data_IF_090443614516
#
_entry.id   IF_090443614516
#
_cell.length_a   1.000
_cell.length_b   1.000
_cell.length_c   1.000
_cell.angle_alpha   90.00
_cell.angle_beta   90.00
_cell.angle_gamma   90.00
#
_symmetry.space_group_name_H-M   'P 1'
#
loop_
_entity.id
_entity.type
_entity.pdbx_description
1 polymer ?
2 non-polymer ?
3 water ?
#
# COMPACT_ATOMS: atom_id res chain seq x y z
N UNK A 4 10.83 10.06 22.68
CA UNK A 4 10.49 10.94 21.57
C UNK A 4 11.15 10.45 20.31
N UNK A 5 10.42 10.61 19.19
CA UNK A 5 10.98 10.31 17.91
C UNK A 5 11.92 11.45 17.47
N UNK A 6 12.67 11.23 16.36
CA UNK A 6 13.57 12.27 15.89
C UNK A 6 12.85 13.52 15.49
N UNK A 7 13.46 14.69 15.69
CA UNK A 7 12.93 15.88 15.21
C UNK A 7 12.72 15.74 13.70
N UNK A 8 11.54 16.16 13.27
CA UNK A 8 11.22 16.10 11.81
C UNK A 8 10.66 14.74 11.40
N UNK A 9 10.38 13.83 12.33
CA UNK A 9 9.83 12.56 11.99
C UNK A 9 8.45 12.77 11.34
N UNK A 10 8.21 12.07 10.24
CA UNK A 10 7.01 12.35 9.45
C UNK A 10 5.80 11.54 9.86
N UNK A 11 4.95 12.07 10.69
CA UNK A 11 3.72 11.41 11.10
C UNK A 11 2.65 11.72 10.07
N UNK A 12 2.04 10.64 9.55
CA UNK A 12 1.04 10.80 8.48
C UNK A 12 -0.13 9.87 8.65
N UNK A 13 -0.97 9.91 7.64
CA UNK A 13 -2.06 8.95 7.49
C UNK A 13 -2.16 8.70 6.00
N UNK A 14 -2.74 7.55 5.62
CA UNK A 14 -2.74 7.10 4.22
C UNK A 14 -4.13 6.74 3.75
N UNK A 15 -4.32 6.87 2.47
CA UNK A 15 -5.53 6.44 1.76
C UNK A 15 -5.09 5.90 0.39
N UNK A 16 -6.06 5.45 -0.41
CA UNK A 16 -5.83 5.18 -1.84
C UNK A 16 -7.03 5.71 -2.62
N UNK A 17 -6.79 5.91 -3.91
CA UNK A 17 -7.78 6.60 -4.74
C UNK A 17 -9.09 5.84 -4.90
N UNK A 18 -9.01 4.56 -5.28
CA UNK A 18 -10.27 3.86 -5.47
C UNK A 18 -11.02 3.73 -4.15
N UNK A 19 -10.30 3.66 -3.03
CA UNK A 19 -10.94 3.40 -1.76
C UNK A 19 -11.70 4.66 -1.21
N UNK A 20 -11.33 5.85 -1.66
CA UNK A 20 -11.96 7.05 -1.08
C UNK A 20 -12.64 7.96 -2.10
N UNK A 21 -12.17 8.00 -3.35
CA UNK A 21 -12.52 9.17 -4.17
C UNK A 21 -13.97 9.25 -4.63
N UNK A 22 -14.59 8.13 -5.00
CA UNK A 22 -15.88 8.19 -5.69
C UNK A 22 -15.68 8.89 -7.03
N UNK A 23 -16.72 9.59 -7.48
CA UNK A 23 -16.66 10.29 -8.75
C UNK A 23 -16.08 9.39 -9.85
N UNK A 24 -16.62 8.17 -9.94
CA UNK A 24 -15.97 7.12 -10.71
C UNK A 24 -16.04 7.36 -12.19
N UNK A 25 -17.01 8.17 -12.62
CA UNK A 25 -17.23 8.40 -14.05
C UNK A 25 -17.39 9.84 -14.34
N UNK A 26 -16.75 10.66 -13.53
CA UNK A 26 -16.84 12.11 -13.65
C UNK A 26 -15.62 12.69 -14.26
N UNK A 27 -15.73 13.85 -14.88
CA UNK A 27 -14.59 14.60 -15.34
C UNK A 27 -13.77 13.77 -16.35
N UNK A 28 -14.39 12.91 -17.15
CA UNK A 28 -13.67 12.19 -18.16
C UNK A 28 -12.81 11.05 -17.64
N UNK A 29 -12.95 10.72 -16.34
CA UNK A 29 -12.22 9.55 -15.81
C UNK A 29 -12.65 8.31 -16.55
N UNK A 30 -11.68 7.49 -16.94
CA UNK A 30 -11.94 6.21 -17.59
C UNK A 30 -12.24 5.12 -16.61
N UNK A 31 -12.73 4.00 -17.11
CA UNK A 31 -12.98 2.89 -16.20
C UNK A 31 -11.65 2.27 -15.82
N UNK A 32 -11.59 1.88 -14.56
CA UNK A 32 -10.49 1.03 -14.07
C UNK A 32 -10.92 -0.39 -13.96
N UNK A 33 -9.95 -1.26 -13.72
CA UNK A 33 -10.27 -2.68 -13.53
C UNK A 33 -11.09 -2.86 -12.26
N UNK A 34 -11.02 -1.91 -11.30
CA UNK A 34 -11.84 -2.00 -10.11
C UNK A 34 -13.26 -1.49 -10.33
N UNK A 35 -13.48 -0.49 -11.18
CA UNK A 35 -14.84 -0.16 -11.59
C UNK A 35 -15.52 -1.39 -12.18
N UNK A 36 -14.81 -2.12 -13.03
CA UNK A 36 -15.39 -3.30 -13.68
C UNK A 36 -15.58 -4.40 -12.67
N UNK A 37 -14.56 -4.65 -11.84
CA UNK A 37 -14.60 -5.77 -10.92
C UNK A 37 -15.80 -5.66 -9.95
N UNK A 38 -16.04 -4.44 -9.49
CA UNK A 38 -17.13 -4.18 -8.55
C UNK A 38 -18.51 -4.24 -9.19
N UNK A 39 -18.60 -4.44 -10.50
CA UNK A 39 -19.91 -4.68 -11.09
C UNK A 39 -20.16 -6.16 -11.15
N UNK A 40 -19.17 -7.01 -10.83
CA UNK A 40 -19.34 -8.44 -10.95
C UNK A 40 -20.11 -8.93 -9.74
N UNK A 41 -21.31 -9.47 -9.90
CA UNK A 41 -22.05 -9.94 -8.71
C UNK A 41 -21.23 -11.02 -8.01
N UNK A 42 -21.27 -10.93 -6.66
CA UNK A 42 -20.63 -11.91 -5.82
C UNK A 42 -19.20 -11.58 -5.46
N UNK A 43 -18.55 -10.64 -6.16
CA UNK A 43 -17.13 -10.36 -5.89
C UNK A 43 -16.94 -9.53 -4.61
N UNK A 44 -17.91 -8.67 -4.26
CA UNK A 44 -17.73 -7.73 -3.14
C UNK A 44 -18.86 -7.95 -2.12
N UNK A 45 -18.52 -7.95 -0.85
CA UNK A 45 -19.52 -8.04 0.19
C UNK A 45 -20.51 -6.94 0.05
N UNK A 46 -21.81 -7.31 0.25
CA UNK A 46 -22.86 -6.36 0.19
C UNK A 46 -23.13 -5.76 -1.20
N UNK A 47 -22.43 -6.26 -2.23
CA UNK A 47 -22.56 -5.67 -3.54
C UNK A 47 -22.07 -4.23 -3.58
N UNK A 48 -21.11 -3.92 -2.69
CA UNK A 48 -20.61 -2.53 -2.56
C UNK A 48 -19.65 -2.23 -3.73
N UNK A 49 -19.36 -0.97 -3.94
CA UNK A 49 -18.36 -0.53 -4.91
C UNK A 49 -17.75 0.74 -4.42
N UNK A 50 -16.75 1.18 -5.15
CA UNK A 50 -16.16 2.53 -4.92
C UNK A 50 -16.81 3.58 -5.77
N UNK A 51 -18.06 3.43 -6.26
CA UNK A 51 -18.66 4.45 -7.10
C UNK A 51 -18.69 5.80 -6.41
N UNK A 52 -19.02 5.76 -5.09
CA UNK A 52 -19.09 6.97 -4.29
C UNK A 52 -18.01 6.98 -3.20
N UNK A 53 -17.87 5.89 -2.48
CA UNK A 53 -16.84 5.76 -1.45
C UNK A 53 -17.00 6.94 -0.50
N UNK A 54 -15.88 7.64 -0.17
CA UNK A 54 -15.94 8.80 0.75
C UNK A 54 -16.20 10.10 0.05
N UNK A 55 -16.51 9.98 -1.28
CA UNK A 55 -16.83 11.14 -2.06
C UNK A 55 -15.71 12.18 -1.94
N UNK A 56 -14.45 11.70 -1.83
CA UNK A 56 -13.32 12.56 -1.57
C UNK A 56 -12.95 13.41 -2.79
N UNK A 57 -13.22 12.93 -4.01
CA UNK A 57 -12.92 13.77 -5.18
C UNK A 57 -13.62 15.15 -5.03
N UNK A 58 -14.86 15.08 -4.53
CA UNK A 58 -15.64 16.32 -4.28
C UNK A 58 -15.36 16.95 -2.94
N UNK A 59 -15.05 16.12 -1.92
CA UNK A 59 -14.95 16.60 -0.55
C UNK A 59 -13.54 16.75 -0.05
N UNK A 60 -12.58 16.83 -0.96
CA UNK A 60 -11.20 16.77 -0.56
C UNK A 60 -10.83 17.95 0.36
N UNK A 61 -11.44 19.16 0.17
CA UNK A 61 -11.07 20.26 1.06
C UNK A 61 -11.49 20.01 2.48
N UNK A 62 -12.62 19.36 2.70
CA UNK A 62 -12.99 18.99 4.04
C UNK A 62 -11.99 18.02 4.64
N UNK A 63 -11.52 17.06 3.82
CA UNK A 63 -10.55 16.07 4.31
C UNK A 63 -9.19 16.73 4.55
N UNK A 64 -8.80 17.71 3.73
CA UNK A 64 -7.57 18.44 4.01
C UNK A 64 -7.68 19.18 5.37
N UNK A 65 -8.87 19.76 5.65
CA UNK A 65 -8.98 20.41 6.97
C UNK A 65 -8.90 19.39 8.12
N UNK A 66 -9.46 18.19 7.90
CA UNK A 66 -9.34 17.18 8.97
C UNK A 66 -7.89 16.79 9.18
N UNK A 67 -7.11 16.69 8.09
CA UNK A 67 -5.67 16.39 8.21
C UNK A 67 -5.00 17.49 9.02
N UNK A 68 -5.37 18.74 8.68
CA UNK A 68 -4.79 19.86 9.42
C UNK A 68 -5.17 19.83 10.91
N UNK A 69 -6.44 19.50 11.17
CA UNK A 69 -6.92 19.39 12.57
C UNK A 69 -6.13 18.43 13.39
N UNK A 70 -5.66 17.35 12.75
CA UNK A 70 -4.83 16.32 13.43
C UNK A 70 -3.35 16.75 13.54
N UNK A 71 -2.91 17.74 12.77
CA UNK A 71 -1.49 18.07 12.81
C UNK A 71 -0.64 17.12 11.99
N UNK A 72 -1.23 16.43 11.00
CA UNK A 72 -0.43 15.54 10.16
C UNK A 72 0.75 16.32 9.56
N UNK A 73 1.91 15.64 9.57
CA UNK A 73 3.12 16.18 8.91
C UNK A 73 3.20 15.81 7.45
N UNK A 74 2.44 14.75 7.09
CA UNK A 74 2.52 14.18 5.74
C UNK A 74 1.22 13.41 5.52
N UNK A 75 0.87 13.20 4.26
CA UNK A 75 -0.37 12.47 3.87
C UNK A 75 0.03 11.67 2.63
N UNK A 76 -0.27 10.38 2.71
CA UNK A 76 -0.04 9.48 1.59
C UNK A 76 -1.38 9.17 0.92
N UNK A 77 -1.43 9.46 -0.38
CA UNK A 77 -2.58 9.15 -1.22
C UNK A 77 -2.10 8.40 -2.43
N UNK A 78 -3.03 7.85 -3.19
CA UNK A 78 -2.67 7.33 -4.51
C UNK A 78 -3.34 8.11 -5.58
N UNK A 79 -2.75 8.02 -6.78
CA UNK A 79 -3.24 8.68 -7.96
C UNK A 79 -3.99 7.69 -8.81
N UNK A 80 -5.23 8.01 -9.19
CA UNK A 80 -6.04 7.16 -10.05
C UNK A 80 -5.51 7.28 -11.50
N UNK A 81 -4.77 6.27 -11.95
CA UNK A 81 -4.17 6.34 -13.31
C UNK A 81 -5.33 6.63 -14.33
N UNK A 82 -6.52 6.05 -14.12
CA UNK A 82 -7.58 6.20 -15.15
C UNK A 82 -8.18 7.59 -15.13
N UNK A 83 -7.94 8.41 -14.06
CA UNK A 83 -8.28 9.83 -14.17
C UNK A 83 -7.33 10.60 -15.07
N UNK A 84 -6.07 10.08 -15.18
CA UNK A 84 -5.00 10.72 -15.92
C UNK A 84 -5.00 10.28 -17.38
N UNK A 85 -5.10 8.95 -17.59
CA UNK A 85 -5.14 8.41 -18.95
C UNK A 85 -6.40 7.56 -18.99
N UNK A 86 -7.55 8.13 -19.36
CA UNK A 86 -8.79 7.38 -19.31
C UNK A 86 -8.83 6.24 -20.36
N UNK A 87 -8.09 6.31 -21.44
CA UNK A 87 -8.36 5.49 -22.56
C UNK A 87 -7.06 5.16 -23.34
N UNK A 88 -7.19 4.24 -24.31
CA UNK A 88 -6.06 3.76 -25.08
C UNK A 88 -5.40 4.82 -25.95
N UNK A 89 -6.00 6.01 -26.13
CA UNK A 89 -5.25 7.06 -26.90
C UNK A 89 -4.01 7.46 -26.13
N UNK A 90 -3.95 7.17 -24.82
CA UNK A 90 -2.85 7.59 -23.92
C UNK A 90 -2.90 9.10 -23.67
N UNK A 91 -3.85 9.82 -24.22
CA UNK A 91 -3.92 11.26 -23.99
C UNK A 91 -4.15 11.59 -22.55
N UNK A 92 -3.58 12.66 -22.07
CA UNK A 92 -3.75 13.07 -20.66
C UNK A 92 -5.07 13.78 -20.49
N UNK A 93 -5.81 13.39 -19.48
CA UNK A 93 -7.07 14.03 -19.12
C UNK A 93 -6.71 15.14 -18.15
N UNK A 94 -6.87 16.38 -18.57
CA UNK A 94 -6.40 17.48 -17.78
C UNK A 94 -7.20 17.70 -16.54
N UNK A 95 -8.50 17.42 -16.54
CA UNK A 95 -9.29 17.57 -15.31
C UNK A 95 -8.82 16.61 -14.26
N UNK A 96 -8.39 15.42 -14.66
CA UNK A 96 -7.95 14.43 -13.68
C UNK A 96 -6.66 14.88 -13.09
N UNK A 97 -5.72 15.35 -13.90
CA UNK A 97 -4.49 15.84 -13.43
C UNK A 97 -4.68 17.03 -12.49
N UNK A 98 -5.59 17.92 -12.87
CA UNK A 98 -5.89 19.11 -12.08
C UNK A 98 -6.36 18.80 -10.68
N UNK A 99 -7.12 17.73 -10.52
CA UNK A 99 -7.55 17.33 -9.20
C UNK A 99 -6.33 17.08 -8.31
N UNK A 100 -5.37 16.28 -8.78
CA UNK A 100 -4.18 16.05 -7.96
C UNK A 100 -3.35 17.29 -7.78
N UNK A 101 -3.31 18.16 -8.78
CA UNK A 101 -2.61 19.40 -8.55
C UNK A 101 -3.29 20.18 -7.38
N UNK A 102 -4.61 20.26 -7.39
CA UNK A 102 -5.32 21.03 -6.33
C UNK A 102 -5.13 20.37 -4.97
N UNK A 103 -5.15 19.03 -4.96
CA UNK A 103 -4.93 18.30 -3.71
C UNK A 103 -3.53 18.58 -3.16
N UNK A 104 -2.53 18.51 -4.02
CA UNK A 104 -1.17 18.75 -3.57
C UNK A 104 -0.96 20.23 -3.15
N UNK A 105 -1.53 21.16 -3.93
CA UNK A 105 -1.43 22.52 -3.49
C UNK A 105 -2.05 22.72 -2.10
N UNK A 106 -3.19 22.05 -1.87
CA UNK A 106 -3.89 22.17 -0.59
C UNK A 106 -3.10 21.55 0.55
N UNK A 107 -2.41 20.44 0.27
CA UNK A 107 -1.48 19.91 1.25
C UNK A 107 -0.38 20.86 1.65
N UNK A 108 0.27 21.41 0.65
CA UNK A 108 1.32 22.39 1.00
C UNK A 108 0.80 23.62 1.72
N UNK A 109 -0.42 24.06 1.35
CA UNK A 109 -0.96 25.22 2.04
C UNK A 109 -1.17 24.99 3.51
N UNK A 110 -1.33 23.72 3.88
CA UNK A 110 -1.47 23.32 5.24
C UNK A 110 -0.21 22.73 5.87
N UNK A 111 0.94 22.87 5.17
CA UNK A 111 2.23 22.32 5.62
C UNK A 111 2.21 20.84 5.83
N UNK A 112 1.54 20.14 4.93
CA UNK A 112 1.47 18.68 4.96
C UNK A 112 2.29 18.20 3.75
N UNK A 113 3.28 17.34 3.99
CA UNK A 113 4.13 16.89 2.87
C UNK A 113 3.41 15.81 2.10
N UNK A 114 3.23 15.95 0.79
CA UNK A 114 2.60 14.87 0.01
C UNK A 114 3.56 13.67 -0.21
N UNK A 115 2.92 12.51 -0.03
CA UNK A 115 3.50 11.25 -0.54
C UNK A 115 2.49 10.70 -1.49
N UNK A 116 2.85 10.51 -2.76
CA UNK A 116 1.93 9.98 -3.76
C UNK A 116 2.37 8.57 -4.21
N UNK A 117 1.40 7.70 -4.17
CA UNK A 117 1.50 6.34 -4.74
C UNK A 117 0.97 6.36 -6.15
N UNK A 118 1.82 6.00 -7.12
CA UNK A 118 1.39 6.02 -8.52
C UNK A 118 0.39 4.88 -8.81
N UNK A 119 0.65 3.70 -8.22
CA UNK A 119 -0.19 2.57 -8.51
C UNK A 119 -0.66 1.89 -7.24
N UNK A 120 -1.93 2.10 -6.90
CA UNK A 120 -2.56 1.43 -5.77
C UNK A 120 -3.79 0.67 -6.32
N UNK A 121 -3.53 -0.11 -7.40
CA UNK A 121 -4.35 -1.26 -7.82
C UNK A 121 -5.38 -0.95 -8.84
N UNK A 122 -5.69 0.32 -9.07
CA UNK A 122 -6.77 0.71 -9.94
C UNK A 122 -6.22 0.97 -11.34
N UNK A 123 -5.74 -0.14 -11.97
CA UNK A 123 -5.22 -0.09 -13.32
C UNK A 123 -6.33 0.42 -14.27
N UNK A 124 -6.00 1.27 -15.22
CA UNK A 124 -7.04 1.60 -16.23
C UNK A 124 -7.38 0.40 -17.03
N UNK A 125 -8.69 0.25 -17.31
CA UNK A 125 -9.15 -0.87 -18.15
C UNK A 125 -8.39 -0.89 -19.50
N UNK A 126 -8.05 0.26 -20.05
CA UNK A 126 -7.36 0.19 -21.35
C UNK A 126 -6.01 -0.49 -21.27
N UNK A 127 -5.35 -0.40 -20.13
CA UNK A 127 -4.08 -1.08 -19.98
C UNK A 127 -4.33 -2.56 -19.84
N UNK A 128 -5.37 -2.93 -19.10
CA UNK A 128 -5.82 -4.30 -19.01
C UNK A 128 -6.18 -4.87 -20.42
N UNK A 129 -6.83 -4.07 -21.25
CA UNK A 129 -7.16 -4.52 -22.62
C UNK A 129 -5.90 -4.78 -23.43
N UNK A 130 -4.75 -4.20 -23.04
CA UNK A 130 -3.43 -4.39 -23.70
C UNK A 130 -2.62 -5.39 -22.94
N UNK A 131 -3.26 -6.20 -22.12
CA UNK A 131 -2.59 -7.33 -21.41
C UNK A 131 -2.41 -7.13 -19.94
N UNK A 132 -2.58 -5.90 -19.47
CA UNK A 132 -2.37 -5.65 -18.04
C UNK A 132 -0.96 -6.09 -17.64
N UNK A 133 -0.82 -6.57 -16.43
CA UNK A 133 0.57 -6.90 -15.95
C UNK A 133 1.09 -8.22 -16.55
N UNK A 134 0.31 -8.93 -17.33
CA UNK A 134 0.88 -10.04 -18.08
C UNK A 134 1.75 -9.59 -19.19
N UNK A 135 1.54 -8.38 -19.66
CA UNK A 135 2.32 -7.88 -20.81
C UNK A 135 3.48 -7.05 -20.31
N UNK A 136 4.67 -7.33 -20.83
CA UNK A 136 5.79 -6.61 -20.54
C UNK A 136 5.62 -5.11 -20.88
N UNK A 137 4.83 -4.85 -21.93
CA UNK A 137 4.66 -3.48 -22.38
C UNK A 137 3.93 -2.63 -21.35
N UNK A 138 3.19 -3.24 -20.43
CA UNK A 138 2.55 -2.47 -19.34
C UNK A 138 3.59 -1.76 -18.52
N UNK A 139 4.81 -2.28 -18.41
CA UNK A 139 5.88 -1.59 -17.71
C UNK A 139 6.22 -0.27 -18.40
N UNK A 140 6.22 -0.28 -19.76
CA UNK A 140 6.46 0.95 -20.50
C UNK A 140 5.25 1.91 -20.34
N UNK A 141 4.03 1.34 -20.36
CA UNK A 141 2.86 2.26 -20.13
C UNK A 141 2.94 2.92 -18.74
N UNK A 142 3.37 2.12 -17.74
CA UNK A 142 3.47 2.68 -16.39
C UNK A 142 4.58 3.73 -16.33
N UNK A 143 5.69 3.52 -17.03
CA UNK A 143 6.76 4.53 -17.06
C UNK A 143 6.31 5.81 -17.73
N UNK A 144 5.45 5.68 -18.78
CA UNK A 144 4.96 6.86 -19.47
C UNK A 144 4.00 7.68 -18.56
N UNK A 145 3.15 6.92 -17.84
CA UNK A 145 2.23 7.53 -16.83
C UNK A 145 3.04 8.22 -15.75
N UNK A 146 4.10 7.51 -15.24
CA UNK A 146 4.98 8.13 -14.24
C UNK A 146 5.62 9.36 -14.78
N UNK A 147 6.18 9.29 -15.98
CA UNK A 147 6.85 10.46 -16.53
C UNK A 147 5.88 11.67 -16.57
N UNK A 148 4.62 11.45 -17.03
CA UNK A 148 3.66 12.52 -17.08
C UNK A 148 3.41 13.16 -15.70
N UNK A 149 3.19 12.26 -14.71
CA UNK A 149 2.93 12.77 -13.35
C UNK A 149 4.12 13.45 -12.72
N UNK A 150 5.31 12.90 -12.88
CA UNK A 150 6.48 13.53 -12.33
C UNK A 150 6.84 14.80 -13.09
N UNK A 151 6.59 14.83 -14.39
CA UNK A 151 6.81 16.10 -15.10
C UNK A 151 5.86 17.17 -14.61
N UNK A 152 4.63 16.75 -14.29
CA UNK A 152 3.58 17.70 -13.83
C UNK A 152 3.76 18.17 -12.43
N UNK A 153 4.15 17.25 -11.54
CA UNK A 153 4.02 17.51 -10.08
C UNK A 153 5.29 17.10 -9.36
N UNK A 154 6.35 16.70 -10.01
CA UNK A 154 7.53 16.12 -9.33
C UNK A 154 8.11 16.96 -8.24
N UNK A 155 8.27 18.21 -8.45
CA UNK A 155 8.92 18.90 -7.33
C UNK A 155 7.89 19.47 -6.36
N UNK A 156 6.61 19.13 -6.53
CA UNK A 156 5.60 19.40 -5.57
C UNK A 156 5.29 18.21 -4.68
N UNK A 157 5.80 17.03 -5.05
CA UNK A 157 5.52 15.85 -4.29
C UNK A 157 6.88 15.30 -3.87
N UNK A 158 7.25 15.46 -2.61
CA UNK A 158 8.60 15.13 -2.23
C UNK A 158 8.87 13.62 -2.11
N UNK A 159 7.80 12.86 -1.97
CA UNK A 159 7.96 11.42 -1.78
C UNK A 159 7.00 10.72 -2.77
N UNK A 160 7.54 9.92 -3.66
CA UNK A 160 6.76 9.12 -4.63
C UNK A 160 7.01 7.67 -4.33
N UNK A 161 5.91 6.92 -4.43
CA UNK A 161 5.99 5.48 -4.38
C UNK A 161 5.49 4.98 -5.74
N UNK A 162 6.20 4.04 -6.37
CA UNK A 162 5.74 3.47 -7.64
C UNK A 162 4.50 2.58 -7.39
N UNK A 163 4.77 1.43 -6.83
CA UNK A 163 3.74 0.43 -6.54
C UNK A 163 3.45 0.37 -5.07
N UNK A 164 2.19 0.08 -4.81
CA UNK A 164 1.72 -0.40 -3.49
C UNK A 164 1.54 -1.92 -3.57
N UNK A 165 2.29 -2.60 -2.72
CA UNK A 165 2.03 -4.03 -2.45
C UNK A 165 1.91 -4.86 -3.74
N UNK A 166 2.97 -4.91 -4.53
CA UNK A 166 2.93 -5.79 -5.70
C UNK A 166 2.65 -7.25 -5.38
N UNK A 167 3.01 -7.73 -4.20
CA UNK A 167 2.73 -9.14 -3.84
C UNK A 167 1.17 -9.36 -3.82
N UNK A 168 0.43 -8.32 -3.41
CA UNK A 168 -1.03 -8.50 -3.30
C UNK A 168 -1.62 -8.52 -4.67
N UNK A 169 -1.11 -7.64 -5.54
CA UNK A 169 -1.51 -7.67 -6.95
C UNK A 169 -1.32 -9.07 -7.52
N UNK A 170 -0.14 -9.68 -7.26
CA UNK A 170 0.15 -11.01 -7.76
C UNK A 170 -0.85 -12.04 -7.14
N UNK A 171 -0.92 -12.10 -5.83
CA UNK A 171 -1.66 -13.13 -5.14
C UNK A 171 -3.15 -12.97 -5.28
N UNK A 172 -3.64 -11.79 -4.92
CA UNK A 172 -5.08 -11.58 -4.94
C UNK A 172 -5.62 -11.40 -6.34
N UNK A 173 -4.84 -10.74 -7.26
CA UNK A 173 -5.23 -10.42 -8.59
C UNK A 173 -5.09 -11.55 -9.58
N UNK A 174 -4.11 -12.43 -9.39
CA UNK A 174 -3.76 -13.46 -10.39
C UNK A 174 -3.77 -14.86 -9.82
N UNK A 175 -3.45 -15.09 -8.55
CA UNK A 175 -3.49 -16.45 -7.99
C UNK A 175 -4.87 -16.80 -7.57
N UNK A 176 -5.51 -15.91 -6.84
CA UNK A 176 -6.79 -16.22 -6.12
C UNK A 176 -8.03 -15.66 -6.75
N UNK A 177 -7.88 -14.67 -7.63
CA UNK A 177 -9.01 -13.99 -8.21
C UNK A 177 -9.88 -13.20 -7.24
N UNK A 178 -9.37 -12.90 -6.06
CA UNK A 178 -10.09 -12.16 -5.05
C UNK A 178 -10.24 -10.67 -5.42
N UNK A 179 -9.21 -10.13 -6.06
CA UNK A 179 -9.13 -8.75 -6.44
C UNK A 179 -9.01 -8.67 -7.92
N UNK A 180 -9.31 -7.47 -8.42
CA UNK A 180 -9.20 -7.22 -9.87
C UNK A 180 -7.78 -7.52 -10.33
N UNK A 181 -7.60 -8.10 -11.55
CA UNK A 181 -8.61 -8.41 -12.56
C UNK A 181 -9.25 -9.78 -12.40
N UNK A 182 -9.00 -10.45 -11.30
CA UNK A 182 -9.77 -11.65 -10.92
C UNK A 182 -9.25 -12.92 -11.57
N UNK A 183 -7.99 -13.00 -11.98
CA UNK A 183 -7.42 -14.22 -12.55
C UNK A 183 -7.13 -15.19 -11.43
N UNK A 184 -7.16 -16.45 -11.77
CA UNK A 184 -7.01 -17.51 -10.80
C UNK A 184 -6.13 -18.54 -11.43
N UNK A 185 -4.88 -18.21 -11.65
CA UNK A 185 -3.91 -19.05 -12.31
C UNK A 185 -2.58 -18.80 -11.66
N UNK A 186 -2.22 -19.59 -10.64
CA UNK A 186 -0.97 -19.39 -9.88
C UNK A 186 0.26 -19.43 -10.76
N UNK A 187 0.24 -20.09 -11.92
CA UNK A 187 1.41 -20.15 -12.71
C UNK A 187 1.76 -18.81 -13.31
N UNK A 188 0.85 -17.83 -13.28
CA UNK A 188 1.12 -16.50 -13.83
C UNK A 188 1.89 -15.60 -12.89
N UNK A 189 2.03 -16.01 -11.66
CA UNK A 189 2.47 -15.05 -10.65
C UNK A 189 3.91 -14.57 -10.88
N UNK A 190 4.83 -15.35 -11.35
CA UNK A 190 6.16 -14.91 -11.58
C UNK A 190 6.25 -13.87 -12.73
N UNK A 191 5.55 -14.19 -13.83
CA UNK A 191 5.44 -13.27 -14.92
C UNK A 191 4.93 -11.88 -14.45
N UNK A 192 3.86 -11.90 -13.66
CA UNK A 192 3.25 -10.65 -13.18
C UNK A 192 4.27 -9.97 -12.27
N UNK A 193 4.85 -10.71 -11.35
CA UNK A 193 5.84 -10.13 -10.44
C UNK A 193 6.95 -9.43 -11.22
N UNK A 194 7.46 -10.11 -12.23
CA UNK A 194 8.54 -9.53 -12.99
C UNK A 194 8.10 -8.23 -13.68
N UNK A 195 6.93 -8.25 -14.26
CA UNK A 195 6.49 -7.06 -14.95
C UNK A 195 6.18 -5.90 -13.98
N UNK A 196 5.66 -6.22 -12.78
CA UNK A 196 5.48 -5.20 -11.75
C UNK A 196 6.85 -4.62 -11.41
N UNK A 197 7.84 -5.49 -11.16
CA UNK A 197 9.18 -4.99 -10.85
C UNK A 197 9.77 -4.17 -12.00
N UNK A 198 9.63 -4.70 -13.21
CA UNK A 198 10.15 -3.97 -14.36
C UNK A 198 9.50 -2.57 -14.49
N UNK A 199 8.18 -2.51 -14.22
CA UNK A 199 7.45 -1.25 -14.29
C UNK A 199 8.00 -0.28 -13.24
N UNK A 200 8.27 -0.79 -12.05
CA UNK A 200 8.91 0.01 -11.01
C UNK A 200 10.26 0.52 -11.53
N UNK A 201 11.05 -0.37 -12.10
CA UNK A 201 12.39 0.08 -12.58
C UNK A 201 12.31 1.12 -13.68
N UNK A 202 11.39 0.90 -14.63
CA UNK A 202 11.28 1.88 -15.69
C UNK A 202 10.70 3.21 -15.21
N UNK A 203 9.78 3.15 -14.24
CA UNK A 203 9.25 4.36 -13.64
C UNK A 203 10.35 5.13 -12.89
N UNK A 204 11.19 4.34 -12.19
CA UNK A 204 12.29 4.95 -11.46
C UNK A 204 13.30 5.63 -12.46
N UNK A 205 13.53 4.93 -13.57
CA UNK A 205 14.33 5.56 -14.63
C UNK A 205 13.75 6.90 -15.10
N UNK A 206 12.44 6.93 -15.29
CA UNK A 206 11.77 8.16 -15.69
C UNK A 206 11.95 9.25 -14.66
N UNK A 207 11.78 8.83 -13.39
CA UNK A 207 11.95 9.75 -12.28
C UNK A 207 13.40 10.31 -12.26
N UNK A 208 14.39 9.40 -12.37
CA UNK A 208 15.78 9.88 -12.39
C UNK A 208 16.07 10.82 -13.53
N UNK A 209 15.48 10.53 -14.70
CA UNK A 209 15.71 11.41 -15.89
C UNK A 209 15.15 12.82 -15.64
N UNK A 210 14.00 12.90 -14.98
CA UNK A 210 13.39 14.17 -14.66
C UNK A 210 14.05 14.86 -13.51
N UNK A 211 14.55 14.04 -12.58
CA UNK A 211 15.28 14.51 -11.44
C UNK A 211 14.64 15.71 -10.72
N UNK A 212 13.41 15.55 -10.25
CA UNK A 212 12.70 16.67 -9.64
C UNK A 212 13.36 17.15 -8.33
N UNK A 213 13.47 18.45 -8.18
CA UNK A 213 14.16 18.99 -7.04
C UNK A 213 13.54 18.61 -5.73
N UNK A 214 14.37 18.09 -4.81
CA UNK A 214 13.89 17.80 -3.48
C UNK A 214 13.00 16.58 -3.36
N UNK A 215 12.90 15.81 -4.42
CA UNK A 215 11.97 14.68 -4.41
C UNK A 215 12.73 13.38 -4.44
N UNK A 216 12.04 12.37 -3.88
CA UNK A 216 12.57 11.04 -3.77
C UNK A 216 11.56 10.04 -4.21
N UNK A 217 12.04 8.88 -4.65
CA UNK A 217 11.10 7.82 -5.08
C UNK A 217 11.52 6.49 -4.51
N UNK A 218 10.50 5.74 -4.10
CA UNK A 218 10.68 4.40 -3.60
C UNK A 218 9.52 3.53 -4.06
N UNK A 219 9.36 2.45 -3.31
CA UNK A 219 8.30 1.44 -3.60
C UNK A 219 7.77 0.98 -2.25
N UNK A 220 6.50 0.61 -2.18
CA UNK A 220 5.90 0.09 -0.97
C UNK A 220 5.60 -1.37 -1.11
N UNK A 221 6.11 -2.10 -0.15
CA UNK A 221 5.96 -3.54 -0.07
C UNK A 221 5.24 -3.89 1.20
N UNK A 222 4.36 -4.90 1.15
CA UNK A 222 3.78 -5.46 2.38
C UNK A 222 4.58 -6.70 2.81
N UNK A 223 4.48 -6.96 4.11
CA UNK A 223 5.21 -8.02 4.70
C UNK A 223 4.35 -8.58 5.79
N UNK A 224 4.53 -9.88 6.03
CA UNK A 224 3.98 -10.54 7.24
C UNK A 224 5.15 -11.23 7.87
N UNK A 225 5.58 -10.73 9.04
CA UNK A 225 6.69 -11.34 9.76
C UNK A 225 6.31 -12.80 10.05
N UNK A 226 7.23 -13.71 9.74
CA UNK A 226 6.93 -15.12 9.88
C UNK A 226 7.56 -15.66 11.17
N UNK A 227 6.73 -16.38 11.90
CA UNK A 227 7.25 -17.12 13.09
C UNK A 227 6.87 -18.57 12.91
N UNK A 228 7.82 -19.48 13.17
CA UNK A 228 7.45 -20.92 13.19
C UNK A 228 6.58 -21.16 14.43
N UNK A 229 5.68 -22.14 14.33
CA UNK A 229 4.77 -22.45 15.44
C UNK A 229 5.50 -23.18 16.53
N UNK A 230 6.67 -23.74 16.27
CA UNK A 230 7.42 -24.51 17.28
C UNK A 230 8.90 -24.36 16.98
N UNK A 231 9.70 -24.90 17.88
CA UNK A 231 11.15 -24.93 17.73
C UNK A 231 11.61 -26.11 16.90
N UNK A 232 10.68 -26.92 16.35
CA UNK A 232 11.08 -28.13 15.61
C UNK A 232 11.79 -27.75 14.30
N UNK A 233 12.85 -28.48 13.91
CA UNK A 233 13.59 -28.12 12.68
C UNK A 233 12.72 -28.00 11.44
N UNK A 234 11.71 -28.87 11.29
CA UNK A 234 10.96 -28.79 10.08
C UNK A 234 10.10 -27.49 10.10
N UNK A 235 9.57 -27.08 11.25
CA UNK A 235 8.84 -25.81 11.28
C UNK A 235 9.75 -24.64 11.00
N UNK A 236 10.97 -24.70 11.53
CA UNK A 236 11.96 -23.67 11.27
C UNK A 236 12.22 -23.58 9.77
N UNK A 237 12.43 -24.69 9.11
CA UNK A 237 12.68 -24.71 7.67
C UNK A 237 11.47 -24.17 6.92
N UNK A 238 10.26 -24.57 7.26
CA UNK A 238 9.09 -24.07 6.57
C UNK A 238 8.97 -22.58 6.75
N UNK A 239 9.22 -22.10 7.97
CA UNK A 239 9.17 -20.67 8.22
C UNK A 239 10.21 -19.92 7.42
N UNK A 240 11.43 -20.43 7.28
CA UNK A 240 12.43 -19.78 6.49
C UNK A 240 12.02 -19.74 5.03
N UNK A 241 11.54 -20.80 4.46
CA UNK A 241 11.11 -20.80 3.07
C UNK A 241 9.92 -19.84 2.89
N UNK A 242 9.01 -19.79 3.84
CA UNK A 242 7.86 -18.91 3.71
C UNK A 242 8.30 -17.46 3.81
N UNK A 243 9.24 -17.17 4.69
CA UNK A 243 9.77 -15.78 4.75
C UNK A 243 10.39 -15.41 3.41
N UNK A 244 11.21 -16.27 2.87
CA UNK A 244 11.90 -15.89 1.63
C UNK A 244 10.84 -15.55 0.53
N UNK A 245 9.77 -16.34 0.43
CA UNK A 245 8.72 -16.07 -0.54
C UNK A 245 7.83 -14.91 -0.19
N UNK A 246 7.21 -15.00 0.98
CA UNK A 246 6.25 -14.01 1.40
C UNK A 246 6.87 -12.63 1.54
N UNK A 247 8.09 -12.53 2.05
CA UNK A 247 8.67 -11.25 2.43
C UNK A 247 9.80 -10.80 1.57
N UNK A 248 10.45 -11.72 0.81
CA UNK A 248 11.62 -11.31 0.02
C UNK A 248 11.45 -11.54 -1.46
N UNK A 249 10.25 -11.87 -1.94
CA UNK A 249 10.04 -12.11 -3.36
C UNK A 249 10.46 -10.86 -4.10
N UNK A 250 10.02 -9.66 -3.63
CA UNK A 250 10.33 -8.40 -4.26
C UNK A 250 11.60 -7.78 -3.77
N UNK A 251 11.85 -7.82 -2.47
CA UNK A 251 13.04 -7.16 -1.96
C UNK A 251 14.32 -7.74 -2.55
N UNK A 252 14.39 -9.09 -2.73
CA UNK A 252 15.64 -9.69 -3.25
C UNK A 252 16.00 -9.08 -4.62
N UNK A 253 15.05 -9.07 -5.61
CA UNK A 253 15.45 -8.48 -6.89
C UNK A 253 15.65 -6.97 -6.82
N UNK A 254 14.84 -6.28 -5.99
CA UNK A 254 15.00 -4.85 -5.90
C UNK A 254 16.41 -4.47 -5.39
N UNK A 255 16.87 -5.19 -4.36
CA UNK A 255 18.14 -4.82 -3.72
C UNK A 255 19.33 -5.58 -4.34
N UNK A 256 19.16 -6.87 -4.60
CA UNK A 256 20.27 -7.73 -5.02
C UNK A 256 20.27 -8.02 -6.51
N UNK A 257 19.22 -7.64 -7.26
CA UNK A 257 19.26 -7.92 -8.71
C UNK A 257 19.12 -9.36 -9.11
N UNK A 258 18.58 -10.16 -8.21
CA UNK A 258 18.31 -11.56 -8.54
C UNK A 258 17.05 -11.96 -7.84
N UNK A 259 16.35 -12.94 -8.36
CA UNK A 259 15.29 -13.61 -7.66
C UNK A 259 15.82 -14.62 -6.70
N UNK A 260 15.17 -14.82 -5.58
CA UNK A 260 15.62 -15.86 -4.67
C UNK A 260 15.16 -17.22 -5.12
N UNK A 261 15.75 -18.23 -4.47
CA UNK A 261 15.45 -19.59 -4.86
C UNK A 261 14.03 -19.97 -4.61
N UNK A 262 13.42 -19.50 -3.49
CA UNK A 262 12.04 -19.82 -3.24
C UNK A 262 11.14 -19.35 -4.39
N UNK A 263 11.49 -18.16 -4.92
CA UNK A 263 10.68 -17.56 -5.99
C UNK A 263 10.85 -18.37 -7.29
N UNK A 264 12.10 -18.69 -7.63
CA UNK A 264 12.36 -19.48 -8.82
C UNK A 264 11.77 -20.86 -8.72
N UNK A 265 11.66 -21.41 -7.51
CA UNK A 265 10.96 -22.70 -7.35
C UNK A 265 9.48 -22.57 -7.52
N UNK A 266 8.90 -21.46 -7.02
CA UNK A 266 7.49 -21.24 -7.08
C UNK A 266 7.07 -21.02 -8.53
N UNK A 267 7.94 -20.35 -9.29
CA UNK A 267 7.59 -19.90 -10.67
C UNK A 267 8.78 -20.30 -11.59
N UNK A 268 8.84 -21.59 -11.98
CA UNK A 268 9.98 -22.10 -12.71
C UNK A 268 10.17 -21.41 -14.08
N UNK A 269 9.10 -20.86 -14.67
CA UNK A 269 9.23 -20.15 -15.95
C UNK A 269 9.62 -18.71 -15.82
N UNK A 270 9.92 -18.23 -14.60
CA UNK A 270 10.20 -16.81 -14.41
C UNK A 270 11.36 -16.37 -15.35
N UNK A 271 12.44 -17.19 -15.51
CA UNK A 271 13.56 -16.67 -16.31
C UNK A 271 13.23 -16.41 -17.78
N UNK A 272 12.15 -16.99 -18.27
CA UNK A 272 11.72 -16.73 -19.64
C UNK A 272 11.29 -15.29 -19.88
N UNK A 273 10.95 -14.55 -18.78
CA UNK A 273 10.47 -13.13 -18.92
C UNK A 273 11.56 -12.15 -18.70
N UNK A 274 12.77 -12.62 -18.36
CA UNK A 274 13.85 -11.72 -17.94
C UNK A 274 14.73 -11.38 -19.14
N UNK A 275 14.71 -10.16 -19.64
CA UNK A 275 15.54 -9.75 -20.72
C UNK A 275 16.88 -9.32 -20.15
N UNK A 276 17.88 -9.10 -21.04
CA UNK A 276 19.24 -8.94 -20.52
C UNK A 276 19.50 -7.82 -19.57
N UNK A 277 18.83 -6.75 -19.72
CA UNK A 277 19.16 -5.68 -18.71
C UNK A 277 18.06 -5.48 -17.65
N UNK A 278 17.10 -6.43 -17.62
CA UNK A 278 15.95 -6.18 -16.71
C UNK A 278 16.38 -6.19 -15.26
N UNK A 279 17.26 -7.11 -14.85
CA UNK A 279 17.60 -7.15 -13.42
C UNK A 279 18.38 -5.91 -12.98
N UNK A 280 19.21 -5.36 -13.85
CA UNK A 280 19.86 -4.14 -13.56
C UNK A 280 18.86 -3.00 -13.43
N UNK A 281 17.92 -2.90 -14.35
CA UNK A 281 16.86 -1.87 -14.29
C UNK A 281 16.01 -1.99 -13.00
N UNK A 282 15.67 -3.22 -12.61
CA UNK A 282 14.83 -3.45 -11.47
C UNK A 282 15.52 -3.08 -10.19
N UNK A 283 16.85 -3.23 -10.16
CA UNK A 283 17.68 -3.09 -8.95
C UNK A 283 18.40 -1.79 -8.90
N UNK A 284 18.06 -0.84 -9.78
CA UNK A 284 18.67 0.46 -9.69
C UNK A 284 18.29 1.09 -8.30
N UNK A 285 19.12 1.90 -7.70
CA UNK A 285 18.85 2.27 -6.31
C UNK A 285 17.56 3.11 -6.15
N UNK A 286 16.78 2.68 -5.17
CA UNK A 286 15.62 3.47 -4.63
C UNK A 286 16.07 4.42 -3.53
N UNK A 287 15.31 5.49 -3.31
CA UNK A 287 15.65 6.43 -2.28
C UNK A 287 15.17 5.93 -0.92
N UNK A 288 14.08 5.20 -0.87
CA UNK A 288 13.50 4.70 0.36
C UNK A 288 12.66 3.51 0.08
N UNK A 289 12.43 2.71 1.11
CA UNK A 289 11.48 1.62 1.06
C UNK A 289 10.24 1.95 1.91
N UNK A 290 9.08 1.76 1.30
CA UNK A 290 7.81 1.84 2.06
C UNK A 290 7.47 0.48 2.60
N UNK A 291 7.20 0.39 3.89
CA UNK A 291 6.82 -0.85 4.55
C UNK A 291 5.36 -0.78 4.96
N UNK A 292 4.59 -1.76 4.52
CA UNK A 292 3.23 -1.95 5.00
C UNK A 292 3.20 -3.18 5.86
N UNK A 293 2.62 -3.07 7.06
CA UNK A 293 2.55 -4.17 7.98
C UNK A 293 1.31 -4.06 8.80
N UNK A 294 0.62 -5.20 8.95
CA UNK A 294 -0.59 -5.33 9.77
C UNK A 294 -0.47 -6.43 10.77
N UNK A 295 0.09 -7.57 10.34
CA UNK A 295 0.04 -8.80 11.13
C UNK A 295 1.13 -9.77 10.73
N UNK A 296 1.56 -10.65 11.65
CA UNK A 296 2.49 -11.70 11.30
C UNK A 296 1.70 -12.90 10.74
N UNK A 297 2.49 -13.89 10.30
CA UNK A 297 1.99 -15.23 9.94
C UNK A 297 2.75 -16.27 10.67
N UNK A 298 2.00 -17.23 11.13
CA UNK A 298 2.59 -18.33 11.93
C UNK A 298 2.58 -19.53 11.05
N UNK A 299 3.74 -20.21 10.94
CA UNK A 299 3.94 -21.27 9.93
C UNK A 299 4.33 -22.59 10.61
N UNK A 300 3.82 -23.68 10.05
CA UNK A 300 4.32 -25.01 10.44
C UNK A 300 4.68 -25.75 9.18
N UNK A 301 5.49 -26.80 9.32
CA UNK A 301 5.75 -27.67 8.17
C UNK A 301 4.53 -28.57 7.98
N UNK A 302 4.44 -29.06 6.75
CA UNK A 302 3.43 -30.03 6.43
C UNK A 302 4.09 -31.07 5.53
N UNK A 303 3.51 -32.28 5.51
CA UNK A 303 3.99 -33.25 4.52
C UNK A 303 3.46 -32.98 3.12
N UNK A 304 2.29 -32.37 3.02
CA UNK A 304 1.84 -32.08 1.68
C UNK A 304 2.42 -30.87 1.07
N UNK A 305 2.61 -30.90 -0.26
CA UNK A 305 3.03 -29.72 -1.04
C UNK A 305 2.20 -28.49 -0.64
N UNK A 306 2.86 -27.32 -0.53
CA UNK A 306 4.29 -27.18 -0.73
C UNK A 306 5.13 -27.33 0.58
N UNK A 307 4.59 -28.03 1.56
CA UNK A 307 5.38 -28.35 2.77
C UNK A 307 5.25 -27.26 3.81
N UNK A 308 4.34 -26.30 3.61
CA UNK A 308 4.15 -25.14 4.52
C UNK A 308 2.68 -24.97 4.76
N UNK A 309 2.30 -24.74 6.02
CA UNK A 309 0.90 -24.46 6.39
C UNK A 309 0.89 -23.22 7.25
N UNK A 310 -0.01 -22.29 6.96
CA UNK A 310 -0.13 -21.12 7.80
C UNK A 310 -1.19 -21.44 8.81
N UNK A 311 -0.92 -21.17 10.05
CA UNK A 311 -1.80 -21.52 11.15
C UNK A 311 -2.57 -20.31 11.55
N UNK A 312 -3.90 -20.42 11.58
CA UNK A 312 -4.64 -19.31 12.11
C UNK A 312 -4.67 -19.07 13.57
N UNK A 313 -4.84 -17.78 13.87
CA UNK A 313 -4.73 -17.37 15.20
C UNK A 313 -6.17 -16.83 15.52
N UNK A 314 -6.72 -17.23 16.65
CA UNK A 314 -8.08 -16.80 17.02
C UNK A 314 -8.13 -15.52 17.75
N UNK A 315 -7.04 -15.26 18.48
CA UNK A 315 -6.94 -14.06 19.36
C UNK A 315 -5.48 -13.77 19.57
N UNK A 316 -5.10 -12.50 19.80
CA UNK A 316 -5.93 -11.32 19.64
C UNK A 316 -5.96 -10.91 18.19
N UNK A 317 -7.13 -10.58 17.66
CA UNK A 317 -7.26 -10.29 16.27
C UNK A 317 -8.12 -9.05 16.09
N UNK A 318 -8.00 -8.48 14.91
CA UNK A 318 -8.88 -7.34 14.53
C UNK A 318 -10.15 -7.90 13.86
N UNK A 319 -11.03 -7.00 13.38
CA UNK A 319 -12.21 -7.43 12.65
C UNK A 319 -11.88 -8.14 11.38
N UNK A 320 -10.66 -7.99 10.85
CA UNK A 320 -10.29 -8.79 9.68
C UNK A 320 -9.84 -10.22 10.02
N UNK A 321 -9.72 -10.50 11.30
CA UNK A 321 -9.20 -11.77 11.79
C UNK A 321 -7.67 -11.76 11.77
N UNK A 322 -7.01 -10.61 11.65
CA UNK A 322 -5.58 -10.48 11.56
C UNK A 322 -4.99 -10.33 12.93
N UNK A 323 -3.99 -11.17 13.23
CA UNK A 323 -3.37 -11.14 14.55
C UNK A 323 -2.74 -9.81 14.86
N UNK A 324 -2.92 -9.34 16.10
CA UNK A 324 -2.34 -8.12 16.58
C UNK A 324 -1.07 -8.49 17.31
N UNK A 325 0.08 -8.17 16.72
CA UNK A 325 1.40 -8.55 17.30
C UNK A 325 2.40 -7.47 16.96
N UNK A 326 2.44 -6.42 17.79
CA UNK A 326 3.35 -5.30 17.43
C UNK A 326 4.81 -5.71 17.34
N UNK A 327 5.22 -6.79 18.06
CA UNK A 327 6.60 -7.17 17.94
C UNK A 327 6.95 -7.63 16.50
N UNK A 328 5.93 -8.01 15.74
CA UNK A 328 6.14 -8.40 14.33
C UNK A 328 6.64 -7.22 13.53
N UNK A 329 6.23 -5.99 13.87
CA UNK A 329 6.68 -4.78 13.18
C UNK A 329 8.14 -4.52 13.52
N UNK A 330 8.51 -4.60 14.78
CA UNK A 330 9.91 -4.46 15.20
C UNK A 330 10.77 -5.50 14.47
N UNK A 331 10.36 -6.75 14.48
CA UNK A 331 11.17 -7.80 13.91
C UNK A 331 11.30 -7.65 12.41
N UNK A 332 10.23 -7.21 11.76
CA UNK A 332 10.28 -6.98 10.28
C UNK A 332 11.32 -5.89 10.00
N UNK A 333 11.22 -4.79 10.71
CA UNK A 333 12.11 -3.68 10.39
C UNK A 333 13.58 -4.05 10.62
N UNK A 334 13.81 -4.71 11.77
CA UNK A 334 15.17 -5.11 12.05
C UNK A 334 15.67 -6.11 11.00
N UNK A 335 14.81 -7.04 10.58
CA UNK A 335 15.24 -8.07 9.57
C UNK A 335 15.57 -7.42 8.24
N UNK A 336 14.72 -6.50 7.77
CA UNK A 336 15.00 -5.84 6.48
C UNK A 336 16.35 -5.14 6.65
N UNK A 337 16.55 -4.44 7.74
CA UNK A 337 17.73 -3.59 7.91
C UNK A 337 19.00 -4.49 7.96
N UNK A 338 18.94 -5.59 8.71
CA UNK A 338 20.10 -6.54 8.82
C UNK A 338 20.35 -7.16 7.45
N UNK A 339 19.30 -7.62 6.72
CA UNK A 339 19.49 -8.38 5.48
C UNK A 339 19.93 -7.52 4.34
N UNK A 340 19.29 -6.34 4.20
CA UNK A 340 19.39 -5.53 2.98
C UNK A 340 20.06 -4.23 3.28
N UNK A 341 20.53 -3.96 4.50
CA UNK A 341 21.26 -2.75 4.87
C UNK A 341 20.30 -1.64 5.39
N UNK A 342 20.90 -0.68 6.06
CA UNK A 342 20.18 0.41 6.65
C UNK A 342 19.72 1.44 5.59
N UNK A 343 18.69 1.07 4.86
CA UNK A 343 18.15 2.18 3.96
C UNK A 343 16.97 2.84 4.57
N UNK A 344 16.65 4.01 4.06
CA UNK A 344 15.56 4.76 4.63
C UNK A 344 14.26 4.02 4.47
N UNK A 345 13.49 3.96 5.57
CA UNK A 345 12.21 3.28 5.56
C UNK A 345 11.15 4.26 6.06
N UNK A 346 10.02 4.23 5.36
CA UNK A 346 8.76 4.80 5.86
C UNK A 346 7.77 3.70 6.09
N UNK A 347 7.10 3.67 7.22
CA UNK A 347 5.97 2.71 7.41
C UNK A 347 4.81 3.38 6.67
N UNK A 348 4.54 2.91 5.46
CA UNK A 348 3.53 3.55 4.64
C UNK A 348 2.10 3.09 4.92
N UNK A 349 1.92 2.01 5.68
CA UNK A 349 0.62 1.61 6.22
C UNK A 349 0.85 0.82 7.45
N UNK A 350 0.03 1.09 8.46
CA UNK A 350 -0.11 0.22 9.63
C UNK A 350 -1.41 0.67 10.26
N UNK A 351 -2.27 -0.24 10.69
CA UNK A 351 -3.55 0.17 11.26
C UNK A 351 -4.42 -1.04 11.46
N UNK A 352 -5.69 -0.84 11.74
CA UNK A 352 -6.56 -1.96 12.14
C UNK A 352 -8.03 -1.66 11.94
N UNK A 353 -8.74 -2.72 11.61
CA UNK A 353 -10.22 -2.68 11.49
C UNK A 353 -10.85 -3.18 12.78
N UNK A 354 -11.80 -2.39 13.28
CA UNK A 354 -12.63 -2.74 14.45
C UNK A 354 -14.04 -2.29 14.09
N UNK A 355 -15.02 -2.88 14.76
CA UNK A 355 -16.39 -2.53 14.48
C UNK A 355 -16.79 -1.28 15.28
N UNK A 356 -16.58 -0.17 14.68
CA UNK A 356 -16.84 1.14 15.30
C UNK A 356 -18.28 1.53 15.13
N UNK A 357 -18.82 2.18 16.14
CA UNK A 357 -20.24 2.60 16.19
C UNK A 357 -20.31 3.89 16.96
N UNK A 358 -20.95 4.92 16.41
CA UNK A 358 -21.12 6.19 17.20
C UNK A 358 -22.02 5.87 18.38
N UNK A 359 -21.73 6.51 19.49
CA UNK A 359 -22.60 6.39 20.64
C UNK A 359 -23.75 7.38 20.50
N UNK A 360 -24.57 7.45 21.58
CA UNK A 360 -25.80 8.27 21.57
C UNK A 360 -25.49 9.73 21.38
N UNK A 361 -24.32 10.13 21.84
CA UNK A 361 -23.87 11.45 21.69
C UNK A 361 -23.17 11.71 20.32
N UNK A 362 -22.99 10.69 19.47
CA UNK A 362 -22.30 10.94 18.17
C UNK A 362 -20.81 10.71 18.21
N UNK A 363 -20.27 10.35 19.35
CA UNK A 363 -18.80 10.07 19.45
C UNK A 363 -18.46 8.64 19.06
N UNK A 364 -17.25 8.48 18.49
CA UNK A 364 -16.82 7.21 18.04
C UNK A 364 -15.59 6.83 18.88
N UNK A 365 -15.76 6.00 19.90
CA UNK A 365 -14.71 5.67 20.77
C UNK A 365 -14.23 4.26 20.40
N UNK A 366 -12.94 4.19 20.00
CA UNK A 366 -12.31 3.00 19.46
C UNK A 366 -11.06 2.65 20.25
N UNK A 367 -11.20 2.32 21.54
CA UNK A 367 -10.02 2.02 22.32
C UNK A 367 -9.16 0.89 21.82
N UNK A 368 -9.76 -0.09 21.14
CA UNK A 368 -8.94 -1.21 20.63
C UNK A 368 -7.99 -0.69 19.52
N UNK A 369 -8.44 0.32 18.77
CA UNK A 369 -7.60 0.86 17.72
C UNK A 369 -6.50 1.68 18.35
N UNK A 370 -6.83 2.46 19.41
CA UNK A 370 -5.79 3.11 20.15
C UNK A 370 -4.74 2.10 20.63
N UNK A 371 -5.20 0.99 21.21
CA UNK A 371 -4.25 0.03 21.73
C UNK A 371 -3.35 -0.56 20.61
N UNK A 372 -3.94 -0.79 19.44
CA UNK A 372 -3.17 -1.21 18.30
C UNK A 372 -2.08 -0.24 17.97
N UNK A 373 -2.45 1.02 17.81
CA UNK A 373 -1.42 2.03 17.51
C UNK A 373 -0.40 2.21 18.60
N UNK A 374 -0.84 2.15 19.85
CA UNK A 374 0.13 2.32 20.95
C UNK A 374 1.23 1.23 20.85
N UNK A 375 0.80 -0.01 20.63
CA UNK A 375 1.75 -1.12 20.55
C UNK A 375 2.69 -0.98 19.34
N UNK A 376 2.06 -0.68 18.18
CA UNK A 376 2.84 -0.66 16.94
C UNK A 376 3.78 0.53 16.82
N UNK A 377 3.30 1.72 17.25
CA UNK A 377 4.18 2.87 17.25
C UNK A 377 5.35 2.66 18.23
N UNK A 378 5.02 2.04 19.35
CA UNK A 378 6.09 1.72 20.31
C UNK A 378 7.14 0.75 19.71
N UNK A 379 6.65 -0.25 18.99
CA UNK A 379 7.58 -1.18 18.33
C UNK A 379 8.45 -0.49 17.30
N UNK A 380 7.84 0.42 16.54
CA UNK A 380 8.55 1.19 15.53
C UNK A 380 9.60 2.03 16.22
N UNK A 381 9.28 2.63 17.37
CA UNK A 381 10.27 3.43 18.10
C UNK A 381 11.43 2.62 18.51
N UNK A 382 11.18 1.41 18.98
CA UNK A 382 12.31 0.51 19.41
C UNK A 382 13.19 0.12 18.23
N UNK A 383 12.56 -0.08 17.07
CA UNK A 383 13.36 -0.40 15.88
C UNK A 383 14.22 0.76 15.48
N UNK A 384 13.69 2.00 15.56
CA UNK A 384 14.48 3.19 15.30
C UNK A 384 15.64 3.23 16.33
N UNK A 385 15.39 2.96 17.61
CA UNK A 385 16.43 3.04 18.66
C UNK A 385 17.52 1.99 18.37
N UNK A 386 17.13 0.87 17.77
CA UNK A 386 18.07 -0.21 17.46
C UNK A 386 18.67 -0.15 16.08
N UNK A 387 18.51 0.96 15.40
CA UNK A 387 19.31 1.25 14.19
C UNK A 387 18.57 1.20 12.88
N UNK A 388 17.28 1.07 12.88
CA UNK A 388 16.51 1.14 11.63
C UNK A 388 16.36 2.65 11.28
N UNK A 389 16.61 2.94 10.01
CA UNK A 389 16.48 4.34 9.54
C UNK A 389 15.00 4.65 9.23
N UNK A 390 14.17 4.71 10.25
CA UNK A 390 12.72 4.96 10.08
C UNK A 390 12.53 6.45 10.02
N UNK A 391 11.89 6.88 8.91
CA UNK A 391 11.76 8.31 8.63
C UNK A 391 10.33 8.85 8.86
N UNK A 392 9.35 7.96 8.84
CA UNK A 392 7.96 8.32 9.01
C UNK A 392 7.07 7.19 9.21
N UNK A 393 5.85 7.48 9.58
CA UNK A 393 4.83 6.45 9.95
C UNK A 393 3.48 6.99 9.48
N UNK A 394 2.80 6.19 8.67
CA UNK A 394 1.49 6.58 8.10
C UNK A 394 0.46 5.58 8.61
N UNK A 395 -0.48 6.08 9.39
CA UNK A 395 -1.61 5.28 9.84
C UNK A 395 -2.50 4.96 8.67
N UNK A 396 -2.79 3.67 8.51
CA UNK A 396 -3.86 3.26 7.59
C UNK A 396 -5.14 3.17 8.43
N UNK A 397 -6.18 3.96 8.19
CA UNK A 397 -6.32 4.96 7.14
C UNK A 397 -6.75 6.28 7.74
N UNK A 398 -6.57 7.36 7.00
CA UNK A 398 -7.18 8.61 7.44
C UNK A 398 -8.72 8.44 7.64
N UNK A 399 -9.35 7.73 6.72
CA UNK A 399 -10.82 7.63 6.62
C UNK A 399 -11.23 6.21 6.56
N UNK A 400 -12.38 5.90 7.20
CA UNK A 400 -13.09 4.67 6.84
C UNK A 400 -13.34 4.70 5.34
N UNK A 401 -13.20 3.57 4.67
CA UNK A 401 -13.23 3.61 3.22
C UNK A 401 -13.66 2.28 2.65
N UNK A 402 -13.62 2.15 1.30
CA UNK A 402 -13.99 0.89 0.65
C UNK A 402 -12.87 -0.12 0.80
N UNK A 403 -13.06 -1.11 1.63
CA UNK A 403 -12.06 -2.12 1.89
C UNK A 403 -12.15 -3.29 0.89
N UNK A 404 -11.98 -2.93 -0.36
CA UNK A 404 -11.79 -3.92 -1.47
C UNK A 404 -12.98 -4.96 -1.35
N UNK A 405 -12.60 -6.26 -1.38
CA UNK A 405 -13.70 -7.25 -1.44
C UNK A 405 -14.58 -7.32 -0.19
N UNK A 406 -14.11 -6.70 0.91
CA UNK A 406 -14.94 -6.53 2.11
C UNK A 406 -15.88 -5.37 2.01
N UNK A 407 -15.77 -4.56 0.99
CA UNK A 407 -16.66 -3.40 0.85
C UNK A 407 -16.58 -2.51 2.07
N UNK A 408 -17.74 -2.01 2.50
CA UNK A 408 -17.81 -1.07 3.61
C UNK A 408 -18.07 -1.84 4.91
N UNK A 409 -17.83 -3.12 4.94
CA UNK A 409 -18.04 -3.92 6.16
C UNK A 409 -16.83 -3.74 7.12
N UNK A 410 -15.75 -3.11 6.72
CA UNK A 410 -14.53 -3.01 7.52
C UNK A 410 -14.17 -1.54 7.61
N UNK A 411 -13.95 -1.06 8.78
CA UNK A 411 -13.59 0.32 9.03
C UNK A 411 -12.17 0.36 9.57
N UNK A 412 -11.26 0.96 8.77
CA UNK A 412 -9.86 1.15 9.19
C UNK A 412 -9.55 2.60 9.55
N UNK A 413 -10.51 3.51 9.43
CA UNK A 413 -10.15 4.90 9.63
C UNK A 413 -9.82 5.24 11.05
N UNK A 414 -9.05 6.33 11.16
CA UNK A 414 -9.03 7.07 12.44
C UNK A 414 -10.11 8.15 12.44
N UNK A 415 -10.76 8.37 11.29
CA UNK A 415 -11.90 9.23 11.13
C UNK A 415 -13.05 8.41 10.62
N UNK A 416 -14.15 8.42 11.39
CA UNK A 416 -15.38 7.70 11.03
C UNK A 416 -16.10 8.41 9.91
N UNK A 417 -16.54 7.65 8.94
CA UNK A 417 -17.38 8.17 7.83
C UNK A 417 -18.72 7.56 7.85
N UNK A 418 -19.77 8.38 7.99
CA UNK A 418 -21.11 7.89 7.76
C UNK A 418 -21.31 7.91 6.25
N UNK A 419 -21.38 6.76 5.57
CA UNK A 419 -21.48 6.69 4.17
C UNK A 419 -22.84 7.08 3.63
N UNK A 420 -23.81 7.25 4.50
CA UNK A 420 -25.14 7.72 4.04
C UNK A 420 -25.12 9.24 3.89
N UNK A 421 -24.47 9.93 4.79
CA UNK A 421 -24.46 11.39 4.77
C UNK A 421 -23.12 12.02 4.44
N UNK A 422 -22.06 11.21 4.42
CA UNK A 422 -20.66 11.65 4.26
C UNK A 422 -20.15 12.45 5.42
N UNK A 423 -20.87 12.44 6.55
CA UNK A 423 -20.36 13.10 7.72
C UNK A 423 -19.09 12.43 8.22
N UNK A 424 -18.06 13.21 8.57
CA UNK A 424 -16.85 12.73 9.15
C UNK A 424 -16.83 13.07 10.63
N UNK A 425 -16.35 12.14 11.45
CA UNK A 425 -16.19 12.35 12.88
C UNK A 425 -14.84 11.80 13.32
N UNK A 426 -14.02 12.59 13.97
CA UNK A 426 -12.78 12.06 14.49
C UNK A 426 -13.10 10.98 15.49
N UNK A 427 -12.44 9.82 15.39
CA UNK A 427 -12.56 8.80 16.40
C UNK A 427 -11.65 9.19 17.54
N UNK A 428 -11.84 8.46 18.64
CA UNK A 428 -10.86 8.56 19.74
C UNK A 428 -9.43 8.36 19.25
N UNK A 429 -9.22 7.37 18.39
CA UNK A 429 -7.84 7.16 17.89
C UNK A 429 -7.25 8.35 17.11
N UNK A 430 -8.09 9.12 16.42
CA UNK A 430 -7.57 10.32 15.74
C UNK A 430 -7.17 11.37 16.80
N UNK A 431 -8.02 11.49 17.83
CA UNK A 431 -7.70 12.42 18.92
C UNK A 431 -6.40 12.05 19.61
N UNK A 432 -6.25 10.74 19.83
CA UNK A 432 -5.03 10.18 20.46
C UNK A 432 -3.82 10.42 19.58
N UNK A 433 -3.99 10.17 18.26
CA UNK A 433 -2.87 10.32 17.35
C UNK A 433 -2.45 11.76 17.21
N UNK A 434 -3.43 12.68 17.20
CA UNK A 434 -3.07 14.10 17.23
C UNK A 434 -2.12 14.38 18.41
N UNK A 435 -2.45 13.80 19.58
CA UNK A 435 -1.58 14.01 20.78
C UNK A 435 -0.18 13.42 20.56
N UNK A 436 -0.14 12.21 19.95
CA UNK A 436 1.18 11.58 19.65
C UNK A 436 1.98 12.47 18.76
N UNK A 437 1.37 13.02 17.70
CA UNK A 437 2.11 13.89 16.78
C UNK A 437 2.67 15.10 17.58
N UNK A 438 1.74 15.70 18.35
CA UNK A 438 2.10 16.92 19.09
C UNK A 438 3.27 16.66 20.07
N UNK A 439 3.28 15.47 20.67
CA UNK A 439 4.35 15.05 21.57
C UNK A 439 5.54 14.47 20.91
N UNK A 440 5.44 14.24 19.61
CA UNK A 440 6.43 13.54 18.82
C UNK A 440 6.77 12.18 19.42
N UNK A 441 5.73 11.51 19.92
CA UNK A 441 5.89 10.19 20.47
C UNK A 441 4.85 9.85 21.50
N UNK A 442 4.99 8.65 22.05
CA UNK A 442 3.97 8.12 23.00
C UNK A 442 3.95 8.73 24.40
#
# INVERSE_FOLDING_TARGET
NVKKFPEGFLWGAATSSYQIEGAWNEDGKGESIWDRFTRIPGKIKNGDSGDVACDHYHRYEQDLDLMRQLGLKTYRFSIAWARIQPDSSRQINQRGLDFYRRLVEGLHKRDILPMATLYHWDLPQWVEDEGGWLSRESASRFAEYTHALVAALGDQIPLWVTHNEPMVTVWAGYHMGLFAPGLKDPTLGGRVAHHLLLSHGQALQAFRALSPAGSQMGITLNFNTIYPVSAEPADVEAARRMHSFQNELFLEPLIRGQYNQATLMAYPNLPEFIAPEDMQTISAPIDFLGVNYYNPMRVKSSPQPPGIEVVQVESPVTAMGWEIAPEGLYDLLMGITRTYGKLPIYITENGAAFDDQPDQSGQVNDPQRVGYFQGHIGAARRALADGVDLRGYYAWSLLDNFEWAEGYSKRFGIIYVDFETQQRTLKQSAQWYRDVIANNGLED
#
